data_IF_121059509524
#
_entry.id   IF_121059509524
#
_cell.length_a   1.000
_cell.length_b   1.000
_cell.length_c   1.000
_cell.angle_alpha   90.00
_cell.angle_beta   90.00
_cell.angle_gamma   90.00
#
_symmetry.space_group_name_H-M   'P 1'
#
loop_
_entity.id
_entity.type
_entity.pdbx_description
1 polymer ?
#
# COMPACT_ATOMS: atom_id res chain seq x y z
N UNK A 1 -21.74 15.17 -8.67
CA UNK A 1 -21.24 14.32 -7.28
C UNK A 1 -20.35 14.27 -8.14
N UNK A 2 -18.93 14.59 -7.66
CA UNK A 2 -17.76 13.79 -8.09
C UNK A 2 -17.79 12.51 -7.55
N UNK A 3 -17.43 11.31 -8.30
CA UNK A 3 -16.34 10.23 -8.03
C UNK A 3 -15.49 10.46 -7.35
N UNK A 4 -15.21 10.23 -6.12
CA UNK A 4 -14.01 9.95 -5.97
C UNK A 4 -13.46 8.56 -6.56
N UNK A 5 -12.75 8.90 -7.26
CA UNK A 5 -11.51 7.67 -7.92
C UNK A 5 -10.78 7.91 -6.84
N UNK A 6 -11.19 6.97 -5.96
CA UNK A 6 -10.33 6.51 -4.66
C UNK A 6 -9.43 5.59 -4.55
N UNK A 7 -7.85 5.66 -5.23
CA UNK A 7 -7.05 4.61 -5.82
C UNK A 7 -6.59 3.85 -4.42
N UNK A 8 -6.76 2.72 -4.65
CA UNK A 8 -6.12 1.78 -3.08
C UNK A 8 -4.53 1.76 -3.31
N UNK A 9 -4.19 1.86 -2.24
CA UNK A 9 -2.23 1.63 -2.25
C UNK A 9 -2.36 0.36 -1.19
N UNK A 10 -1.12 -0.29 -1.24
CA UNK A 10 -0.57 -1.43 -0.50
C UNK A 10 -0.63 -0.60 1.12
N UNK A 11 -1.02 -1.00 2.03
CA UNK A 11 -0.71 -1.01 3.30
C UNK A 11 0.40 -1.33 4.36
N UNK A 12 1.57 -0.71 3.68
CA UNK A 12 2.72 -0.82 4.22
C UNK A 12 2.98 -1.22 5.99
N UNK A 13 2.00 0.22 6.38
CA UNK A 13 2.08 0.22 7.99
C UNK A 13 1.82 -0.87 8.67
N UNK A 14 1.00 -1.83 8.00
CA UNK A 14 0.27 -3.14 8.77
C UNK A 14 1.17 -4.42 8.60
N UNK A 15 1.80 -4.08 7.23
CA UNK A 15 2.83 -5.25 6.43
C UNK A 15 3.81 -5.28 7.18
N UNK A 16 4.74 -3.80 7.79
CA UNK A 16 5.82 -3.83 8.39
C UNK A 16 5.61 -4.60 9.68
N UNK A 17 4.84 -3.85 10.38
CA UNK A 17 4.09 -4.34 12.27
C UNK A 17 4.26 -6.01 11.90
N UNK A 18 3.51 -6.83 10.54
CA UNK A 18 2.78 -8.16 10.92
C UNK A 18 4.68 -8.84 11.04
N UNK A 19 5.78 -7.70 9.85
CA UNK A 19 6.94 -8.16 10.02
C UNK A 19 7.82 -8.46 11.45
N UNK A 20 7.44 -7.89 12.03
CA UNK A 20 8.29 -7.44 13.46
C UNK A 20 7.56 -8.87 13.72
N UNK A 21 6.63 -8.34 14.37
CA UNK A 21 5.45 -9.14 15.10
C UNK A 21 5.88 -10.71 14.93
N UNK A 22 6.59 -11.31 13.92
CA UNK A 22 6.27 -12.43 13.56
C UNK A 22 8.00 -12.63 13.18
N UNK A 23 9.13 -11.61 13.33
CA UNK A 23 10.65 -11.97 13.59
C UNK A 23 11.19 -12.05 11.94
N UNK A 24 10.16 -11.44 11.06
CA UNK A 24 10.74 -11.41 9.62
C UNK A 24 11.64 -10.39 9.20
N UNK A 25 12.68 -10.57 8.78
CA UNK A 25 13.53 -9.92 7.44
C UNK A 25 12.85 -10.35 6.05
N UNK A 26 13.41 -9.31 5.25
CA UNK A 26 12.25 -9.77 3.35
C UNK A 26 13.13 -10.69 3.11
N UNK A 27 14.50 -11.42 3.67
CA UNK A 27 14.51 -12.60 2.62
C UNK A 27 14.26 -13.56 3.74
N UNK A 28 14.16 -13.71 5.17
CA UNK A 28 13.28 -14.38 6.08
C UNK A 28 11.66 -14.50 5.43
N UNK A 29 11.28 -13.82 5.06
CA UNK A 29 9.95 -13.57 4.70
C UNK A 29 9.69 -14.63 3.25
N UNK A 30 10.88 -14.05 2.86
CA UNK A 30 10.73 -14.68 1.33
C UNK A 30 11.13 -16.42 0.97
N UNK A 31 11.67 -16.85 1.92
CA UNK A 31 12.05 -18.36 2.63
C UNK A 31 10.76 -18.77 3.25
N UNK A 32 10.51 -17.92 3.70
CA UNK A 32 8.87 -18.48 4.75
C UNK A 32 7.75 -19.31 3.45
N UNK A 33 7.52 -17.98 3.09
CA UNK A 33 6.20 -17.89 1.86
C UNK A 33 6.84 -19.04 0.83
N UNK A 34 7.42 -19.30 0.54
CA UNK A 34 8.32 -20.09 -0.94
C UNK A 34 8.09 -21.62 0.13
N UNK A 35 8.40 -21.61 1.36
CA UNK A 35 8.45 -23.21 2.09
C UNK A 35 7.07 -23.81 2.14
N UNK A 36 6.13 -22.14 2.93
CA UNK A 36 4.46 -22.78 2.47
C UNK A 36 3.51 -23.27 1.52
N UNK A 37 4.04 -23.11 0.32
CA UNK A 37 3.51 -22.96 -0.69
C UNK A 37 3.98 -23.97 -1.13
N UNK A 38 5.08 -25.46 -0.82
CA UNK A 38 5.41 -26.00 -1.33
C UNK A 38 6.16 -26.25 -3.04
N UNK A 39 7.15 -24.93 -3.05
CA UNK A 39 8.11 -25.04 -3.73
C UNK A 39 7.17 -24.65 -5.54
N UNK A 40 6.03 -24.68 -5.56
CA UNK A 40 5.11 -24.44 -6.72
C UNK A 40 4.85 -23.22 -6.90
N UNK A 41 4.77 -22.11 -6.26
CA UNK A 41 4.40 -20.54 -6.62
C UNK A 41 5.63 -19.88 -6.73
N UNK A 42 5.83 -19.16 -7.47
CA UNK A 42 6.77 -17.95 -7.75
C UNK A 42 7.37 -17.26 -6.84
N UNK A 43 8.80 -17.64 -6.78
CA UNK A 43 9.40 -17.30 -5.64
C UNK A 43 9.42 -15.60 -5.94
N UNK A 44 9.18 -15.04 -4.32
CA UNK A 44 9.34 -13.58 -4.19
C UNK A 44 10.58 -13.12 -3.68
N UNK A 45 11.35 -12.52 -4.34
CA UNK A 45 12.69 -11.56 -4.37
C UNK A 45 13.02 -10.57 -2.78
N UNK A 46 13.72 -11.31 -1.88
CA UNK A 46 13.77 -10.11 -0.63
C UNK A 46 13.83 -9.04 -1.39
N UNK A 47 14.00 -8.35 -2.22
CA UNK A 47 14.39 -7.30 -2.85
C UNK A 47 13.17 -6.63 -2.68
N UNK A 48 11.98 -6.90 -3.65
CA UNK A 48 10.94 -6.49 -4.06
C UNK A 48 9.93 -6.65 -2.76
N UNK A 49 10.16 -7.68 -1.44
CA UNK A 49 9.55 -7.30 -0.57
C UNK A 49 10.33 -6.11 0.28
N UNK A 50 11.04 -6.26 0.24
CA UNK A 50 11.93 -4.59 0.85
C UNK A 50 11.24 -3.56 0.10
N UNK A 51 11.37 -3.56 -1.10
CA UNK A 51 10.89 -2.33 -1.89
C UNK A 51 9.23 -1.71 -1.27
N UNK A 52 8.43 -3.09 -1.04
CA UNK A 52 6.75 -2.63 -0.52
C UNK A 52 6.96 -2.32 1.20
N UNK A 53 8.30 -2.65 2.04
CA UNK A 53 7.99 -2.44 2.92
C UNK A 53 8.38 -0.89 2.90
N UNK A 54 9.27 -0.12 2.35
CA UNK A 54 9.66 1.07 1.95
C UNK A 54 8.56 1.87 1.34
N UNK A 55 7.80 1.41 0.78
CA UNK A 55 6.29 2.00 -0.25
C UNK A 55 7.05 2.40 -1.49
N UNK A 56 8.12 2.02 -1.65
CA UNK A 56 8.52 2.34 -3.23
C UNK A 56 8.05 1.78 -4.10
N UNK A 57 7.40 0.20 -4.01
CA UNK A 57 6.75 -0.15 -5.27
C UNK A 57 5.44 -0.60 -4.23
N UNK A 58 4.03 -0.85 -5.14
CA UNK A 58 2.52 -1.66 -4.52
C UNK A 58 3.23 -2.98 -5.17
N UNK A 59 2.69 -3.82 -4.47
CA UNK A 59 2.83 -5.64 -4.95
C UNK A 59 1.43 -5.41 -5.90
N UNK A 60 1.43 -6.53 -6.80
CA UNK A 60 0.46 -7.10 -7.40
C UNK A 60 -0.40 -7.62 -6.74
N UNK A 61 -2.03 -7.33 -6.95
CA UNK A 61 -3.38 -7.69 -6.17
C UNK A 61 -2.66 -9.37 -5.84
N UNK A 62 -2.47 -10.22 -6.64
CA UNK A 62 -1.86 -11.69 -6.40
C UNK A 62 -0.93 -11.51 -5.09
N UNK A 63 -0.15 -11.07 -5.02
CA UNK A 63 1.21 -10.82 -3.92
C UNK A 63 0.34 -10.84 -2.80
N UNK A 64 -0.54 -9.40 -2.66
CA UNK A 64 -1.23 -9.19 -1.79
C UNK A 64 -1.96 -10.13 -1.20
N UNK A 65 -2.26 -11.25 -1.86
CA UNK A 65 -3.53 -12.17 -1.50
C UNK A 65 -2.76 -13.24 -0.30
N UNK A 66 -1.37 -13.67 -1.39
CA UNK A 66 -0.49 -14.43 -0.52
C UNK A 66 -0.12 -14.04 0.58
N UNK A 67 0.12 -12.96 0.70
CA UNK A 67 1.12 -12.61 1.83
C UNK A 67 -0.12 -12.01 3.37
N UNK A 68 -1.45 -11.88 2.55
CA UNK A 68 -2.67 -11.73 3.63
C UNK A 68 -2.66 -13.21 4.12
N UNK A 69 -3.19 -14.14 2.82
CA UNK A 69 -3.25 -15.65 3.17
C UNK A 69 -1.96 -16.55 4.54
N UNK A 70 -0.46 -15.74 4.36
CA UNK A 70 0.75 -16.08 4.99
C UNK A 70 0.39 -15.84 6.42
N UNK A 71 0.14 -14.09 6.64
CA UNK A 71 -0.43 -13.64 8.12
C UNK A 71 -1.63 -14.08 8.72
N UNK A 72 -2.54 -14.58 7.87
CA UNK A 72 -3.76 -15.04 8.17
C UNK A 72 -4.96 -13.72 8.41
N UNK A 73 -4.65 -12.75 7.81
CA UNK A 73 -5.29 -11.41 7.94
C UNK A 73 -6.04 -11.21 6.71
N UNK A 74 -7.02 -10.56 6.80
CA UNK A 74 -8.02 -10.36 5.48
C UNK A 74 -7.59 -9.41 4.43
N UNK A 75 -7.49 -9.77 3.12
CA UNK A 75 -6.80 -8.88 2.13
C UNK A 75 -7.47 -7.57 2.30
N UNK A 76 -8.38 -7.13 2.69
CA UNK A 76 -8.93 -5.94 3.12
C UNK A 76 -8.05 -4.53 3.71
N UNK A 77 -7.39 -5.39 4.82
CA UNK A 77 -6.55 -4.75 5.36
C UNK A 77 -5.07 -3.92 4.99
N UNK A 78 -4.67 -4.79 4.27
CA UNK A 78 -4.04 -4.45 3.04
C UNK A 78 -4.09 -3.49 2.09
N UNK A 79 -5.52 -3.20 2.19
CA UNK A 79 -6.05 -1.96 1.18
C UNK A 79 -6.09 -1.24 1.47
N UNK A 80 -5.72 0.12 1.55
CA UNK A 80 -6.17 1.51 2.21
C UNK A 80 -6.31 2.27 0.84
N UNK A 81 -7.44 3.31 1.10
CA UNK A 81 -7.47 4.58 0.45
C UNK A 81 -6.22 5.41 -0.08
N UNK A 82 -5.81 5.92 -0.91
CA UNK A 82 -5.11 6.98 -1.15
C UNK A 82 -5.43 8.11 -1.14
N UNK A 83 -5.28 8.72 -0.20
CA UNK A 83 -5.73 10.61 0.50
C UNK A 83 -4.70 11.04 -1.05
N UNK A 84 -6.00 11.05 -2.15
CA UNK A 84 -5.15 12.08 -3.11
C UNK A 84 -5.15 13.19 -2.43
N UNK A 85 -3.98 14.01 -2.26
CA UNK A 85 -4.13 15.59 -1.94
C UNK A 85 -4.81 16.20 -2.68
N UNK A 86 -5.67 16.96 -1.96
CA UNK A 86 -6.46 18.22 -2.32
C UNK A 86 -5.91 19.18 -3.04
N UNK A 87 -5.67 19.14 -4.30
CA UNK A 87 -5.17 20.25 -4.85
C UNK A 87 -5.89 21.28 -4.72
N UNK A 88 -5.10 22.35 -4.18
CA UNK A 88 -5.85 23.34 -2.74
C UNK A 88 -6.94 24.31 -4.27
N UNK A 89 -7.74 23.89 -3.83
CA UNK A 89 -8.76 24.78 -4.83
C UNK A 89 -7.99 26.03 -3.87
N UNK A 90 -7.54 26.76 -5.09
CA UNK A 90 -6.75 28.05 -4.74
C UNK A 90 -8.85 29.22 -5.07
N UNK A 91 -8.53 29.90 -3.92
CA UNK A 91 -9.95 30.43 -4.01
C UNK A 91 -9.72 32.16 -5.08
N UNK A 92 -10.14 31.41 -6.05
CA UNK A 92 -10.63 32.67 -7.02
C UNK A 92 -11.72 32.71 -7.01
N UNK A 93 -11.79 33.98 -5.56
CA UNK A 93 -12.52 34.89 -5.30
C UNK A 93 -11.85 36.34 -5.77
N UNK A 94 -11.88 36.62 -6.96
CA UNK A 94 -11.54 37.60 -7.21
C UNK A 94 -12.87 38.64 -6.96
N UNK A 95 -13.21 38.78 -6.37
CA UNK A 95 -14.33 40.41 -6.04
C UNK A 95 -13.55 40.92 -6.52
N UNK A 96 -14.07 41.87 -7.66
CA UNK A 96 -14.02 43.71 -8.49
C UNK A 96 -14.65 44.57 -7.19
N UNK A 97 -13.63 44.59 -6.34
CA UNK A 97 -14.17 46.05 -5.52
C UNK A 97 -13.78 46.86 -6.67
N UNK A 98 -14.89 47.67 -7.30
CA UNK A 98 -14.74 49.06 -7.78
C UNK A 98 -13.63 49.99 -6.72
N UNK A 99 -13.26 50.80 -7.38
CA UNK A 99 -12.80 51.85 -6.86
C UNK A 99 -14.03 53.08 -6.43
N UNK A 100 -14.32 53.42 -5.84
CA UNK A 100 -14.81 54.37 -5.46
C UNK A 100 -13.88 56.01 -4.96
N UNK A 101 -14.08 57.16 -5.41
CA UNK A 101 -13.92 58.17 -5.28
C UNK A 101 -12.47 58.29 -6.41
#
# INVERSE_FOLDING_TARGET
MLKRDSKLRFNKDLFNRLMIENGYDSAALSRAMHRSEGYAGPLIDPRNIQRWRNGEVNPNIGFVKRIAEFFGVPLRGFLVEEDLPVTERCSHDQRWATPQE
#
